data_IF_171135484923
#
_entry.id   IF_171135484923
#
_cell.length_a   1.000
_cell.length_b   1.000
_cell.length_c   1.000
_cell.angle_alpha   90.00
_cell.angle_beta   90.00
_cell.angle_gamma   90.00
#
_symmetry.space_group_name_H-M   'P 1'
#
loop_
_entity.id
_entity.type
_entity.pdbx_description
1 polymer ?
#
# COMPACT_ATOMS: atom_id res chain seq x y z
N UNK A 1 -7.59 0.89 -20.04
CA UNK A 1 -7.31 0.07 -19.72
C UNK A 1 -5.85 0.04 -19.11
N UNK A 2 -5.84 -0.21 -17.40
CA UNK A 2 -4.36 -0.44 -17.01
C UNK A 2 -4.07 -2.04 -16.78
N UNK A 3 -3.54 -2.63 -17.43
CA UNK A 3 -3.37 -4.43 -17.28
C UNK A 3 -2.06 -4.02 -16.19
N UNK A 4 -1.91 -3.38 -14.82
CA UNK A 4 -1.11 -3.42 -13.98
C UNK A 4 -1.15 -4.36 -12.29
N UNK A 5 -0.41 -4.98 -12.74
CA UNK A 5 -0.28 -5.87 -11.07
C UNK A 5 -0.25 -5.13 -10.18
N UNK A 6 -1.04 -5.14 -9.09
CA UNK A 6 -1.14 -4.30 -7.76
C UNK A 6 -1.25 -5.10 -6.72
N UNK A 7 -0.27 -4.46 -5.65
CA UNK A 7 -0.21 -5.32 -4.14
C UNK A 7 -0.75 -4.23 -3.42
N UNK A 8 -1.26 -3.96 -2.50
CA UNK A 8 -2.17 -2.88 -1.29
C UNK A 8 -1.42 -3.71 0.02
N UNK A 9 -0.31 -2.52 0.46
CA UNK A 9 0.58 -3.45 2.48
C UNK A 9 -0.65 -2.81 2.84
N UNK A 10 -0.55 -3.39 4.11
CA UNK A 10 -1.18 -3.07 5.69
C UNK A 10 -2.12 -1.83 5.36
N UNK A 11 -3.61 -3.17 4.53
CA UNK A 11 -4.83 -2.63 3.99
C UNK A 11 -5.70 -2.86 5.14
N UNK A 12 -5.53 -3.07 6.28
CA UNK A 12 -6.53 -3.33 7.24
C UNK A 12 -7.62 -3.73 6.68
N UNK A 13 -9.23 -2.65 6.04
CA UNK A 13 -10.32 -3.52 5.63
C UNK A 13 -10.27 -3.97 3.85
N UNK A 14 -9.06 -3.25 3.57
CA UNK A 14 -9.16 -2.83 2.07
C UNK A 14 -9.26 -1.89 1.44
N UNK A 15 -9.91 -1.11 2.28
CA UNK A 15 -10.02 0.51 1.70
C UNK A 15 -9.78 1.27 0.47
N UNK A 16 -8.37 1.32 0.66
CA UNK A 16 -7.92 1.98 -0.98
C UNK A 16 -7.81 0.88 -1.69
N UNK A 17 -7.25 -0.31 -1.78
CA UNK A 17 -7.41 -1.51 -2.75
C UNK A 17 -8.63 -1.62 -3.36
N UNK A 18 -9.64 -1.37 -2.65
CA UNK A 18 -11.51 -1.91 -3.02
C UNK A 18 -11.78 -0.29 -4.06
N UNK A 19 -11.35 0.84 -3.41
CA UNK A 19 -11.37 1.66 -4.08
C UNK A 19 -10.75 1.96 -5.41
N UNK A 20 -9.64 1.85 -5.55
CA UNK A 20 -9.12 1.55 -6.46
C UNK A 20 -9.41 0.48 -8.00
N UNK A 21 -10.20 -0.02 -7.53
CA UNK A 21 -10.65 -1.52 -8.32
C UNK A 21 -12.30 -0.85 -8.81
N UNK A 22 -12.83 0.04 -8.15
CA UNK A 22 -14.06 0.03 -8.35
C UNK A 22 -13.76 1.57 -9.30
N UNK A 23 -13.16 2.07 -8.71
CA UNK A 23 -12.88 3.70 -9.32
C UNK A 23 -11.56 3.95 -10.66
N UNK A 24 -11.04 2.64 -10.80
CA UNK A 24 -10.03 2.76 -11.76
C UNK A 24 -10.22 1.54 -12.35
N UNK A 25 -9.69 1.77 -13.90
CA UNK A 25 -9.83 0.74 -15.26
C UNK A 25 -9.14 -0.40 -15.09
N UNK A 26 -8.85 -0.48 -13.82
CA UNK A 26 -7.83 -2.53 -13.85
C UNK A 26 -8.17 -3.52 -14.26
N UNK A 27 -7.52 -3.73 -14.94
CA UNK A 27 -7.89 -5.31 -15.82
C UNK A 27 -7.41 -6.56 -14.61
N UNK A 28 -6.74 -6.18 -14.38
CA UNK A 28 -5.44 -7.49 -13.58
C UNK A 28 -5.84 -7.58 -12.11
N UNK A 29 -5.89 -8.35 -11.43
CA UNK A 29 -6.46 -9.09 -10.16
C UNK A 29 -5.73 -7.74 -9.33
N UNK A 30 -6.55 -7.16 -8.43
CA UNK A 30 -5.27 -6.33 -7.28
C UNK A 30 -5.04 -7.46 -6.19
N UNK A 31 -4.46 -7.47 -5.34
CA UNK A 31 -4.17 -8.22 -3.98
C UNK A 31 -4.11 -7.23 -3.09
N UNK A 32 -4.50 -7.60 -1.79
CA UNK A 32 -4.86 -6.39 -0.55
C UNK A 32 -3.83 -7.30 0.50
N UNK A 33 -3.24 -6.59 1.11
CA UNK A 33 -2.53 -7.89 2.34
C UNK A 33 -2.58 -7.19 3.46
N UNK A 34 -2.26 -7.74 4.10
CA UNK A 34 -2.75 -7.54 6.01
C UNK A 34 -1.95 -8.35 6.99
N UNK A 35 -2.19 -8.74 8.12
CA UNK A 35 -1.95 -9.66 9.13
C UNK A 35 -2.81 -10.36 9.14
N UNK A 36 -2.78 -11.52 9.90
CA UNK A 36 -4.41 -12.84 10.57
C UNK A 36 -5.11 -12.29 10.43
N UNK A 37 -5.28 -10.85 11.25
CA UNK A 37 -5.92 -10.80 11.73
C UNK A 37 -7.51 -10.27 11.56
N UNK A 38 -6.64 -9.22 10.05
CA UNK A 38 -7.59 -8.58 9.06
C UNK A 38 -7.89 -9.27 8.11
N UNK A 39 -7.65 -10.39 7.99
CA UNK A 39 -8.11 -11.57 6.43
C UNK A 39 -9.00 -12.00 6.35
N UNK A 40 -10.37 -11.98 7.45
CA UNK A 40 -11.45 -12.31 7.04
C UNK A 40 -12.46 -10.60 7.15
N UNK A 41 -11.63 -9.96 7.41
CA UNK A 41 -12.57 -8.85 7.10
C UNK A 41 -12.56 -8.29 5.85
N UNK A 42 -10.89 -7.94 5.47
CA UNK A 42 -10.68 -8.29 3.92
C UNK A 42 -11.71 -9.22 2.95
N UNK A 43 -11.70 -10.06 3.37
CA UNK A 43 -12.74 -11.23 2.28
C UNK A 43 -13.88 -10.84 2.81
N UNK A 44 -14.76 -10.10 3.68
CA UNK A 44 -15.50 -10.19 3.88
C UNK A 44 -16.23 -8.76 3.06
N UNK A 45 -15.37 -7.66 2.92
CA UNK A 45 -15.08 -6.61 2.33
C UNK A 45 -15.61 -6.49 0.93
N UNK A 46 -14.27 -7.18 0.15
CA UNK A 46 -14.59 -7.86 -1.35
C UNK A 46 -15.64 -8.48 -1.52
N UNK A 47 -16.33 -9.49 -0.78
CA UNK A 47 -17.90 -10.11 -1.05
C UNK A 47 -18.90 -9.03 -0.91
N UNK A 48 -18.73 -7.88 -0.03
CA UNK A 48 -20.12 -6.64 0.05
C UNK A 48 -19.71 -5.96 -1.18
N UNK A 49 -18.43 -6.01 -1.82
CA UNK A 49 -18.47 -4.88 -2.48
C UNK A 49 -18.93 -5.35 -4.29
N UNK A 50 -18.71 -7.01 -4.29
CA UNK A 50 -19.03 -7.38 -5.09
C UNK A 50 -17.95 -7.94 -6.40
N UNK A 51 -16.43 -7.53 -5.38
CA UNK A 51 -14.95 -7.73 -6.37
C UNK A 51 -14.14 -8.86 -6.33
N UNK A 52 -15.13 -10.08 -5.71
CA UNK A 52 -15.07 -11.44 -5.95
C UNK A 52 -14.17 -11.59 -7.71
N UNK A 53 -13.09 -12.49 -7.55
CA UNK A 53 -12.52 -12.32 -9.05
C UNK A 53 -11.56 -11.42 -9.51
N UNK A 54 -11.85 -9.63 -8.73
CA UNK A 54 -11.16 -8.51 -9.08
C UNK A 54 -9.64 -8.19 -8.11
N UNK A 55 -10.46 -8.43 -6.47
CA UNK A 55 -9.53 -8.49 -5.59
C UNK A 55 -9.69 -9.46 -4.92
N UNK A 56 -8.24 -10.06 -4.14
CA UNK A 56 -7.63 -10.70 -3.62
C UNK A 56 -6.77 -10.67 -2.55
N UNK A 57 -7.49 -11.12 -1.42
CA UNK A 57 -7.05 -11.03 0.49
C UNK A 57 -5.87 -11.99 0.40
N UNK A 58 -4.43 -11.59 0.99
CA UNK A 58 -4.02 -12.24 1.38
C UNK A 58 -3.23 -12.22 2.59
N UNK A 59 -2.87 -12.85 3.25
CA UNK A 59 -1.89 -12.71 4.58
C UNK A 59 -0.36 -12.43 4.39
N UNK A 60 0.28 -11.09 4.73
CA UNK A 60 1.28 -10.56 4.62
C UNK A 60 1.81 -9.77 5.86
N UNK A 61 2.30 -10.78 6.46
CA UNK A 61 3.16 -9.79 7.79
C UNK A 61 4.38 -8.82 7.76
N UNK A 62 4.21 -8.13 7.52
CA UNK A 62 5.78 -7.57 7.42
C UNK A 62 7.26 -7.87 8.12
N UNK A 63 8.59 -7.61 7.04
CA UNK A 63 9.76 -8.36 7.63
C UNK A 63 9.36 -9.81 7.09
N UNK A 64 8.22 -10.64 7.19
CA UNK A 64 8.54 -12.09 6.60
C UNK A 64 8.88 -11.93 5.02
N UNK A 65 8.90 -13.27 4.38
CA UNK A 65 9.66 -13.36 3.35
C UNK A 65 7.84 -13.02 2.67
N UNK A 66 8.25 -12.96 1.15
CA UNK A 66 7.20 -12.62 0.42
C UNK A 66 6.18 -14.15 -0.10
N UNK A 67 5.04 -13.84 0.33
CA UNK A 67 4.32 -15.35 -0.09
C UNK A 67 4.36 -15.62 -1.23
N UNK A 68 4.81 -17.03 -1.70
CA UNK A 68 4.76 -17.37 -2.73
C UNK A 68 3.53 -17.12 -3.79
N UNK A 69 2.09 -16.85 -3.11
CA UNK A 69 1.44 -16.71 -3.65
C UNK A 69 0.66 -14.98 -4.63
N UNK A 70 1.94 -14.01 -3.53
CA UNK A 70 1.73 -12.96 -4.25
C UNK A 70 2.21 -12.70 -5.56
N UNK A 71 2.23 -11.60 -6.48
CA UNK A 71 3.32 -11.30 -7.25
C UNK A 71 4.67 -11.03 -7.03
N UNK A 72 5.96 -11.17 -7.75
CA UNK A 72 7.08 -10.77 -7.56
C UNK A 72 7.29 -9.30 -7.94
N UNK A 73 7.95 -8.23 -7.43
CA UNK A 73 7.66 -7.06 -7.94
C UNK A 73 6.41 -6.55 -8.87
N UNK A 74 5.52 -6.21 -7.94
CA UNK A 74 4.39 -5.85 -8.55
C UNK A 74 4.59 -4.36 -9.33
N UNK A 75 3.30 -3.96 -10.91
CA UNK A 75 3.88 -2.94 -11.47
C UNK A 75 3.08 -1.88 -10.33
N UNK A 76 2.77 -1.80 -9.25
CA UNK A 76 2.30 -0.88 -8.50
C UNK A 76 2.10 -1.52 -6.78
N UNK A 77 2.61 -0.78 -6.20
CA UNK A 77 2.56 -0.98 -4.80
C UNK A 77 1.36 0.02 -4.10
N UNK A 78 0.49 -0.10 -3.17
CA UNK A 78 -0.46 0.92 -2.34
C UNK A 78 0.01 0.81 -0.98
N UNK A 79 0.42 1.55 -0.47
CA UNK A 79 0.76 2.00 1.10
C UNK A 79 -0.25 3.32 2.11
N UNK A 80 -1.29 2.99 2.31
CA UNK A 80 -2.23 4.16 2.91
C UNK A 80 -2.24 4.08 4.35
N UNK A 81 -1.48 4.48 5.33
CA UNK A 81 -1.53 4.69 6.47
C UNK A 81 -0.61 3.67 7.21
N UNK A 82 0.77 3.07 6.55
CA UNK A 82 1.39 1.99 7.58
C UNK A 82 2.43 2.64 8.31
N UNK A 83 2.73 4.17 8.04
CA UNK A 83 3.42 4.76 9.40
C UNK A 83 2.86 5.40 10.59
N UNK A 84 2.44 4.46 11.22
CA UNK A 84 1.58 4.60 12.73
C UNK A 84 2.39 4.21 13.67
N UNK A 85 2.76 2.85 14.10
CA UNK A 85 3.45 2.10 15.13
C UNK A 85 4.94 1.97 14.59
N UNK A 86 5.52 2.52 15.50
CA UNK A 86 6.68 2.73 15.23
C UNK A 86 7.80 1.36 14.99
N UNK A 87 7.66 0.59 16.31
CA UNK A 87 8.64 -0.72 16.54
C UNK A 87 8.43 -1.30 14.92
N UNK A 88 7.23 -0.97 13.99
CA UNK A 88 7.23 -2.22 12.37
C UNK A 88 7.76 -1.09 11.39
N UNK A 89 8.71 0.13 11.84
CA UNK A 89 9.02 0.49 10.62
C UNK A 89 10.24 -0.53 10.11
N UNK A 90 11.21 -1.08 10.77
CA UNK A 90 11.94 -1.46 9.91
C UNK A 90 11.35 -2.79 9.47
N UNK A 91 10.45 -3.23 10.20
CA UNK A 91 9.71 -4.51 9.06
C UNK A 91 9.27 -4.32 8.25
N UNK A 92 8.19 -2.72 7.92
CA UNK A 92 7.37 -2.57 6.59
C UNK A 92 8.77 -1.85 5.50
N UNK A 93 10.41 -1.63 6.22
CA UNK A 93 11.04 -1.49 5.17
C UNK A 93 11.97 -2.05 4.66
N UNK A 94 11.64 -3.37 5.01
CA UNK A 94 12.25 -4.68 4.79
C UNK A 94 11.15 -5.01 3.37
N UNK A 95 10.61 -5.13 3.99
CA UNK A 95 8.95 -5.49 2.82
C UNK A 95 9.58 -4.73 1.92
N UNK A 96 8.75 -3.27 2.17
CA UNK A 96 9.13 -2.30 0.62
C UNK A 96 10.27 -2.58 -0.13
N UNK A 97 11.63 -3.11 0.66
CA UNK A 97 13.10 -3.60 -0.24
C UNK A 97 12.48 -4.62 -1.21
N UNK A 98 11.65 -6.15 -0.50
CA UNK A 98 12.02 -7.16 -0.46
C UNK A 98 10.77 -7.17 -2.19
N UNK A 99 9.80 -6.48 -2.07
CA UNK A 99 8.33 -6.32 -3.21
C UNK A 99 8.95 -4.74 -4.11
N UNK A 100 9.43 -4.17 -3.68
CA UNK A 100 9.86 -2.94 -4.84
C UNK A 100 10.88 -3.57 -5.77
N UNK A 101 10.55 -3.16 -6.96
CA UNK A 101 11.77 -3.79 -7.98
C UNK A 101 11.96 -2.31 -8.94
N UNK A 102 12.30 -2.41 -10.11
CA UNK A 102 13.22 -1.86 -11.08
C UNK A 102 12.05 -0.86 -11.15
N UNK A 103 10.56 -1.60 -11.92
CA UNK A 103 9.51 -0.76 -12.49
C UNK A 103 8.44 -0.67 -11.56
N UNK A 104 8.88 -1.12 -10.44
CA UNK A 104 7.56 -0.69 -9.61
C UNK A 104 7.59 0.43 -8.92
N UNK A 105 5.90 1.53 -9.14
CA UNK A 105 5.86 2.89 -8.58
C UNK A 105 5.20 1.90 -7.29
N UNK A 106 5.73 2.65 -6.30
CA UNK A 106 5.21 2.70 -4.58
C UNK A 106 4.19 3.78 -4.66
N UNK A 107 3.20 4.39 -4.82
CA UNK A 107 2.30 4.95 -3.89
C UNK A 107 1.94 5.06 -2.35
N UNK A 108 2.52 6.26 -1.67
CA UNK A 108 2.91 5.80 -0.07
C UNK A 108 2.38 7.07 0.47
N UNK A 109 1.01 6.75 0.96
CA UNK A 109 0.11 8.12 1.60
C UNK A 109 0.24 7.99 3.03
N UNK A 110 0.43 8.70 3.93
CA UNK A 110 0.62 8.23 5.58
C UNK A 110 0.27 9.97 5.81
N UNK A 111 -0.14 10.21 7.21
CA UNK A 111 -0.49 11.14 8.29
C UNK A 111 0.51 11.12 9.06
N UNK A 112 1.22 12.47 9.14
CA UNK A 112 2.85 12.83 9.85
C UNK A 112 1.91 13.28 11.26
N UNK A 113 2.48 12.43 12.25
CA UNK A 113 2.10 12.35 13.46
C UNK A 113 2.91 12.84 14.64
N UNK A 114 4.38 12.25 13.88
CA UNK A 114 5.43 12.21 14.96
C UNK A 114 6.76 12.53 14.46
N UNK A 115 7.65 12.55 15.28
CA UNK A 115 9.03 12.98 14.60
C UNK A 115 9.66 11.51 14.08
N UNK A 116 9.33 10.57 14.71
CA UNK A 116 9.45 9.31 13.89
C UNK A 116 9.08 9.20 12.66
N UNK A 117 8.06 9.67 11.80
CA UNK A 117 7.52 9.30 10.85
C UNK A 117 8.35 10.32 9.83
N UNK A 118 9.05 10.99 10.17
CA UNK A 118 10.02 12.06 9.23
C UNK A 118 11.65 10.85 8.80
N UNK A 119 11.49 10.57 10.33
CA UNK A 119 12.76 9.56 10.27
C UNK A 119 12.44 8.37 9.53
N UNK A 120 11.90 7.89 9.35
CA UNK A 120 11.12 6.39 8.31
C UNK A 120 11.38 7.18 6.65
N UNK A 121 10.51 8.17 6.44
CA UNK A 121 10.72 8.58 5.13
C UNK A 121 12.02 9.00 4.65
N UNK A 122 12.79 9.58 5.71
CA UNK A 122 14.37 9.99 5.47
C UNK A 122 15.40 8.87 5.09
N UNK A 123 14.55 7.54 5.78
CA UNK A 123 15.57 6.04 5.80
C UNK A 123 15.18 5.57 4.48
N UNK A 124 13.61 5.89 3.74
CA UNK A 124 13.27 5.37 3.22
C UNK A 124 13.91 6.11 1.38
N UNK A 125 13.77 7.83 1.50
CA UNK A 125 14.47 8.12 0.65
C UNK A 125 16.05 7.78 0.51
N UNK A 126 16.93 7.01 0.89
CA UNK A 126 18.54 6.71 0.88
C UNK A 126 18.22 4.95 0.30
N UNK A 127 16.93 4.28 0.22
CA UNK A 127 16.70 3.03 -0.24
C UNK A 127 15.99 3.34 -1.64
N UNK A 128 15.39 4.56 -2.05
CA UNK A 128 14.57 4.06 -2.99
C UNK A 128 14.49 5.68 -3.77
N UNK A 129 14.17 5.81 -4.96
CA UNK A 129 13.57 7.65 -5.33
C UNK A 129 12.51 7.70 -5.51
N UNK A 130 12.37 8.79 -3.80
CA UNK A 130 10.93 9.23 -3.23
C UNK A 130 11.16 10.70 -3.85
N UNK A 131 9.55 10.95 -4.50
CA UNK A 131 9.09 12.01 -4.78
C UNK A 131 7.90 12.71 -4.09
N UNK A 132 7.94 13.50 -4.17
CA UNK A 132 6.27 13.97 -3.29
C UNK A 132 5.23 13.97 -4.71
N UNK A 133 3.63 13.77 -4.71
CA UNK A 133 2.76 13.82 -5.84
C UNK A 133 2.84 15.90 -5.74
N UNK A 134 3.10 16.52 -6.77
CA UNK A 134 3.18 17.78 -6.68
C UNK A 134 1.70 17.93 -8.04
N UNK A 135 1.19 17.34 -8.68
CA UNK A 135 0.34 17.72 -9.72
C UNK A 135 -0.88 17.18 -9.08
N UNK A 136 -1.23 16.97 -7.74
CA UNK A 136 -2.82 16.39 -7.32
C UNK A 136 -3.51 17.70 -7.32
N UNK A 137 -4.65 17.97 -8.17
CA UNK A 137 -5.50 19.24 -7.75
C UNK A 137 -5.87 19.79 -6.14
N UNK A 138 -5.63 18.60 -5.11
CA UNK A 138 -6.34 18.63 -3.70
C UNK A 138 -5.47 18.59 -3.16
N UNK A 139 -4.05 18.56 -3.00
CA UNK A 139 -2.60 18.50 -2.47
C UNK A 139 -3.06 19.82 -1.62
N UNK A 140 -3.45 20.60 -1.61
CA UNK A 140 -3.76 22.65 -0.90
C UNK A 140 -4.86 21.81 0.48
N UNK A 141 -5.65 21.01 0.17
CA UNK A 141 -6.54 20.98 0.99
C UNK A 141 -5.45 19.79 1.75
N UNK A 142 -5.04 18.67 1.36
CA UNK A 142 -4.89 17.45 2.05
C UNK A 142 -3.51 17.67 2.98
N UNK A 143 -2.73 18.57 2.52
CA UNK A 143 -1.29 19.33 3.05
C UNK A 143 -1.60 19.79 4.24
N UNK A 144 -2.57 20.49 4.31
CA UNK A 144 -3.22 20.88 5.71
C UNK A 144 -3.29 20.79 6.41
N UNK A 145 -3.45 18.78 6.71
CA UNK A 145 -3.87 17.82 7.52
C UNK A 145 -2.34 17.22 7.54
N UNK A 146 -1.28 17.39 7.51
CA UNK A 146 -0.27 17.00 7.65
C UNK A 146 0.16 15.30 6.86
N UNK A 147 -1.04 15.16 5.75
CA UNK A 147 -1.32 14.38 4.75
C UNK A 147 0.53 14.43 3.65
N UNK A 148 0.62 13.77 3.05
CA UNK A 148 1.68 13.21 2.45
C UNK A 148 1.25 11.84 1.32
N UNK A 149 1.62 12.47 0.31
CA UNK A 149 1.54 11.21 -1.11
C UNK A 149 2.70 11.51 -1.49
#
# INVERSE_FOLDING_TARGET
>A
MIDRVSVELGAGGGLVGLAVAVGCNVTATLHITDQDEMFELMKTNIGLNNLSGRVEAYIYDWGQPTPSNLPQYPDVILAADCVYFEPAFPLLQQTLKDIIGPNTVCYFCFKRRRRADLTFMKTAGKMFDVREVEDDPDKPVWSKERLFL
#
